data_IF_414183411029
#
_entry.id   IF_414183411029
#
_cell.length_a   1.000
_cell.length_b   1.000
_cell.length_c   1.000
_cell.angle_alpha   90.00
_cell.angle_beta   90.00
_cell.angle_gamma   90.00
#
_symmetry.space_group_name_H-M   'P 1'
#
loop_
_entity.id
_entity.type
_entity.pdbx_description
1 polymer ?
#
# COMPACT_ATOMS: atom_id res chain seq x y z
N UNK A 1 12.62 -16.47 12.30
CA UNK A 1 12.10 -15.85 13.70
C UNK A 1 12.31 -17.63 14.76
N UNK A 2 12.44 -17.58 15.95
CA UNK A 2 12.25 -18.96 16.59
C UNK A 2 10.65 -18.59 16.51
N UNK A 3 9.46 -17.81 17.01
CA UNK A 3 8.45 -17.83 16.98
C UNK A 3 7.57 -17.79 15.95
N UNK A 4 8.58 -17.51 15.17
CA UNK A 4 8.15 -16.79 13.23
C UNK A 4 6.99 -15.78 13.10
N UNK A 5 7.42 -14.61 14.39
CA UNK A 5 7.19 -13.67 14.27
C UNK A 5 7.95 -12.69 15.24
N UNK A 6 7.32 -11.44 15.20
CA UNK A 6 8.23 -10.47 16.36
C UNK A 6 7.60 -10.22 17.63
N UNK A 7 7.38 -10.53 18.30
CA UNK A 7 6.84 -10.46 19.94
C UNK A 7 6.60 -9.55 20.28
N UNK A 8 5.16 -8.73 20.18
CA UNK A 8 4.91 -7.56 20.87
C UNK A 8 5.58 -7.04 22.05
N UNK A 9 5.19 -5.94 22.94
CA UNK A 9 6.22 -5.27 24.04
C UNK A 9 4.67 -5.08 24.40
N UNK A 10 4.81 -5.62 26.09
CA UNK A 10 3.93 -5.36 26.90
C UNK A 10 4.45 -5.05 28.46
N UNK A 11 3.80 -4.24 28.33
CA UNK A 11 4.01 -2.89 30.27
C UNK A 11 3.13 -3.41 31.02
N UNK A 12 3.45 -3.31 32.52
CA UNK A 12 3.00 -3.96 33.35
C UNK A 12 2.54 -2.06 33.96
N UNK A 13 2.05 -1.72 35.08
CA UNK A 13 1.20 -0.71 35.64
C UNK A 13 2.34 0.68 35.65
N UNK A 14 3.69 0.20 36.17
CA UNK A 14 5.50 0.85 35.81
C UNK A 14 5.55 1.43 34.85
N UNK A 15 5.14 0.58 33.81
CA UNK A 15 5.99 0.80 32.22
C UNK A 15 6.90 -0.02 31.71
N UNK A 16 7.46 -1.05 32.69
CA UNK A 16 8.48 -1.90 32.07
C UNK A 16 7.72 -3.11 31.35
N UNK A 17 8.56 -3.74 30.19
CA UNK A 17 8.61 -4.83 30.00
C UNK A 17 8.13 -6.06 30.74
N UNK A 18 7.15 -6.78 30.35
CA UNK A 18 6.33 -7.74 31.06
C UNK A 18 7.53 -8.84 30.62
N UNK A 19 7.99 -9.00 29.34
CA UNK A 19 8.64 -10.60 28.69
C UNK A 19 10.13 -9.52 28.29
N UNK A 20 11.34 -10.13 28.73
CA UNK A 20 12.46 -9.60 28.00
C UNK A 20 12.44 -9.94 26.43
N UNK A 21 11.72 -10.95 25.73
CA UNK A 21 11.86 -11.44 24.55
C UNK A 21 10.64 -10.99 23.76
N UNK A 22 10.85 -9.01 23.58
CA UNK A 22 10.29 -8.27 22.83
C UNK A 22 10.97 -7.43 21.93
N UNK A 23 9.73 -7.18 20.60
CA UNK A 23 10.03 -5.96 19.42
C UNK A 23 9.11 -5.22 19.71
N UNK A 24 9.94 -3.59 20.06
CA UNK A 24 9.57 -2.47 19.61
C UNK A 24 8.82 -2.53 18.25
N UNK A 25 7.48 -1.59 17.79
CA UNK A 25 7.14 -1.76 16.97
C UNK A 25 6.67 -2.95 16.17
N UNK A 26 6.41 -4.06 17.04
CA UNK A 26 6.52 -5.67 16.57
C UNK A 26 5.66 -5.79 14.98
N UNK A 27 4.31 -5.12 14.73
CA UNK A 27 3.82 -5.25 13.69
C UNK A 27 4.28 -5.27 12.53
N UNK A 28 4.83 -3.49 12.39
CA UNK A 28 5.71 -3.14 11.43
C UNK A 28 6.78 -3.71 11.19
N UNK A 29 7.77 -3.95 12.30
CA UNK A 29 8.58 -5.10 12.31
C UNK A 29 8.49 -6.66 11.62
N UNK A 30 7.57 -6.54 11.82
CA UNK A 30 6.98 -8.01 11.51
C UNK A 30 6.51 -8.13 10.04
N UNK A 31 5.71 -6.82 9.66
CA UNK A 31 5.24 -7.15 8.24
C UNK A 31 6.30 -6.69 7.14
N UNK A 32 7.79 -5.70 7.44
CA UNK A 32 8.36 -5.17 6.52
C UNK A 32 9.18 -6.07 6.15
N UNK A 33 9.66 -7.37 7.38
CA UNK A 33 10.85 -8.11 7.25
C UNK A 33 10.04 -9.56 6.58
N UNK A 34 8.63 -9.66 6.68
CA UNK A 34 8.22 -10.55 5.15
C UNK A 34 8.30 -9.95 4.16
N UNK A 35 8.02 -9.03 3.85
CA UNK A 35 8.29 -8.13 2.59
C UNK A 35 9.61 -8.45 2.05
N UNK A 36 11.06 -7.69 3.11
CA UNK A 36 12.02 -7.91 2.84
C UNK A 36 12.82 -9.76 2.72
N UNK A 37 12.22 -11.14 3.39
CA UNK A 37 11.99 -12.17 3.16
C UNK A 37 11.44 -12.42 1.76
N UNK A 38 10.49 -11.64 1.23
CA UNK A 38 9.95 -12.34 -0.24
C UNK A 38 11.33 -11.57 -1.36
N UNK A 39 12.21 -10.32 -1.05
CA UNK A 39 12.95 -10.16 -1.65
C UNK A 39 13.82 -10.76 -1.87
N UNK A 40 14.14 -11.44 -0.52
CA UNK A 40 15.63 -12.22 -0.54
C UNK A 40 15.31 -13.70 -1.50
N UNK A 41 14.09 -14.06 -1.19
CA UNK A 41 13.52 -15.50 -2.09
C UNK A 41 13.84 -14.88 -3.24
N UNK A 42 13.00 -14.09 -3.85
CA UNK A 42 13.55 -13.71 -5.34
C UNK A 42 14.95 -13.81 -5.59
N UNK A 43 15.72 -12.58 -5.15
CA UNK A 43 17.08 -12.90 -5.58
C UNK A 43 17.75 -14.33 -5.49
N UNK A 44 17.38 -15.02 -4.30
CA UNK A 44 18.08 -16.51 -4.33
C UNK A 44 17.12 -17.43 -5.60
N UNK A 45 16.00 -17.18 -6.09
CA UNK A 45 15.23 -18.04 -7.47
C UNK A 45 16.15 -17.03 -8.18
N UNK A 46 16.46 -16.16 -8.54
CA UNK A 46 17.66 -15.42 -9.82
C UNK A 46 19.21 -16.16 -10.00
N UNK A 47 19.21 -16.51 -8.27
CA UNK A 47 20.59 -17.17 -8.75
C UNK A 47 20.51 -18.35 -8.04
N UNK A 48 19.17 -19.11 -8.47
CA UNK A 48 19.31 -20.86 -8.84
C UNK A 48 19.79 -21.68 -6.93
N UNK A 49 19.33 -20.70 -6.01
CA UNK A 49 19.43 -21.09 -4.64
C UNK A 49 17.93 -21.34 -4.09
N UNK A 50 17.92 -22.59 -4.41
CA UNK A 50 16.21 -23.26 -4.76
C UNK A 50 16.29 -23.45 -2.91
N UNK A 51 16.92 -24.10 -2.19
CA UNK A 51 16.84 -23.87 -0.32
C UNK A 51 16.83 -22.66 0.07
N UNK A 52 17.16 -21.60 -0.07
CA UNK A 52 16.79 -20.40 0.54
C UNK A 52 16.03 -19.76 -0.21
N UNK A 53 15.69 -19.72 -1.57
CA UNK A 53 14.19 -19.31 -2.65
C UNK A 53 12.89 -19.82 -1.33
N UNK A 54 12.86 -21.06 -0.57
CA UNK A 54 12.10 -21.55 -0.24
C UNK A 54 11.91 -21.49 1.05
N UNK A 55 13.00 -21.09 1.58
CA UNK A 55 13.05 -20.48 3.20
C UNK A 55 11.95 -19.11 3.42
N UNK A 56 12.90 -18.38 2.48
CA UNK A 56 12.61 -16.80 2.69
C UNK A 56 11.27 -16.81 1.88
N UNK A 57 10.61 -17.79 1.53
CA UNK A 57 9.56 -17.44 0.76
C UNK A 57 8.51 -18.46 1.74
N UNK A 58 8.64 -19.23 2.51
CA UNK A 58 8.22 -19.39 3.91
C UNK A 58 8.08 -18.58 4.84
N UNK A 59 9.05 -17.63 4.94
CA UNK A 59 9.13 -16.38 5.84
C UNK A 59 7.96 -15.57 5.86
N UNK A 60 8.59 -14.97 4.13
CA UNK A 60 7.43 -14.25 3.43
C UNK A 60 5.78 -13.99 4.00
N UNK A 61 5.67 -15.25 4.22
CA UNK A 61 3.93 -15.73 4.57
C UNK A 61 3.67 -15.34 5.95
N UNK A 62 4.85 -15.14 6.73
CA UNK A 62 4.47 -15.04 8.25
C UNK A 62 3.66 -13.65 8.72
N UNK A 63 3.74 -12.84 7.41
CA UNK A 63 2.51 -11.72 8.19
C UNK A 63 1.21 -12.43 8.31
N UNK A 64 1.22 -13.40 7.51
CA UNK A 64 -0.62 -13.48 7.72
C UNK A 64 -0.78 -13.54 9.43
N UNK A 65 0.36 -14.19 9.51
CA UNK A 65 -0.10 -14.55 11.89
C UNK A 65 -0.42 -13.43 12.11
N UNK A 66 -0.78 -12.09 11.41
CA UNK A 66 -0.72 -10.60 12.53
C UNK A 66 -2.08 -10.55 12.13
N UNK A 67 -2.68 -11.01 11.79
CA UNK A 67 -4.13 -10.98 10.96
C UNK A 67 -5.24 -11.54 12.19
N UNK A 68 -5.42 -10.28 12.99
CA UNK A 68 -6.76 -11.16 13.62
C UNK A 68 -7.94 -10.98 13.17
N UNK A 69 -8.58 -11.95 12.31
CA UNK A 69 -9.73 -11.99 11.54
C UNK A 69 -11.03 -12.07 12.45
N UNK A 70 -11.72 -11.04 13.08
CA UNK A 70 -12.22 -11.10 13.80
C UNK A 70 -13.34 -10.09 13.69
N UNK A 71 -14.75 -10.07 13.02
CA UNK A 71 -15.77 -9.12 12.35
C UNK A 71 -16.76 -8.71 13.55
N UNK A 72 -16.41 -9.67 14.50
CA UNK A 72 -17.43 -9.87 15.77
C UNK A 72 -17.27 -8.39 16.56
N UNK A 73 -15.56 -8.80 17.06
CA UNK A 73 -15.02 -7.55 17.60
C UNK A 73 -14.68 -6.53 16.87
N UNK A 74 -14.81 -5.93 15.76
CA UNK A 74 -14.85 -4.79 15.00
C UNK A 74 -16.12 -4.44 13.92
N UNK A 75 -16.74 -4.99 14.65
CA UNK A 75 -18.27 -4.31 14.16
C UNK A 75 -18.65 -3.03 14.23
N UNK A 76 -17.54 -2.19 14.88
CA UNK A 76 -17.72 -1.01 15.38
C UNK A 76 -16.80 -0.24 14.17
N UNK A 77 -15.66 -0.68 13.72
CA UNK A 77 -14.94 -0.32 12.63
C UNK A 77 -15.73 -0.44 11.53
N UNK A 78 -16.34 -1.68 11.28
CA UNK A 78 -16.90 -2.12 9.97
C UNK A 78 -15.86 -3.14 8.88
N UNK A 79 -15.27 -3.42 9.74
CA UNK A 79 -13.90 -4.58 8.93
C UNK A 79 -13.88 -5.96 9.44
N UNK A 80 -13.22 -6.73 8.67
CA UNK A 80 -13.24 -7.94 9.17
C UNK A 80 -12.32 -8.36 10.04
N UNK A 81 -10.96 -7.09 10.21
CA UNK A 81 -9.96 -7.78 11.30
C UNK A 81 -8.77 -6.86 10.96
N UNK A 82 -7.77 -6.63 11.45
CA UNK A 82 -6.45 -6.00 11.82
C UNK A 82 -5.34 -6.97 11.88
N UNK A 83 -4.18 -5.91 11.33
CA UNK A 83 -2.85 -6.66 11.44
C UNK A 83 -2.07 -5.89 12.90
N UNK A 84 -2.67 -7.08 14.22
CA UNK A 84 -2.54 -6.91 15.57
C UNK A 84 -1.27 -7.58 16.16
N UNK A 85 -1.02 -6.71 17.37
CA UNK A 85 -0.15 -7.46 17.89
C UNK A 85 0.36 -8.66 18.62
N UNK A 86 1.54 -9.53 18.26
CA UNK A 86 1.38 -11.00 19.30
C UNK A 86 2.42 -11.12 20.02
N UNK A 87 1.77 -11.18 21.19
CA UNK A 87 2.37 -11.77 22.59
C UNK A 87 3.78 -12.88 22.06
N UNK A 88 4.86 -12.98 23.06
CA UNK A 88 5.30 -14.28 23.07
C UNK A 88 5.10 -15.48 23.59
N UNK A 89 3.72 -15.28 23.92
CA UNK A 89 2.71 -16.53 24.14
C UNK A 89 2.06 -16.95 22.82
N UNK A 90 2.32 -16.42 22.01
CA UNK A 90 1.31 -16.48 20.64
C UNK A 90 -0.21 -16.02 21.22
N UNK A 91 -0.92 -15.89 21.57
CA UNK A 91 -1.30 -14.50 21.34
C UNK A 91 -1.68 -13.20 21.40
N UNK A 92 -2.68 -13.00 20.96
CA UNK A 92 -2.91 -11.24 20.19
C UNK A 92 -3.45 -10.59 21.57
N UNK A 93 -2.17 -9.31 21.66
CA UNK A 93 -2.13 -8.28 22.73
C UNK A 93 -3.70 -7.75 22.96
N UNK A 94 -4.06 -7.98 24.25
CA UNK A 94 -5.06 -7.04 24.73
C UNK A 94 -4.88 -6.18 25.85
N UNK A 95 -5.65 -5.08 26.35
CA UNK A 95 -6.37 -5.01 24.99
C UNK A 95 -5.94 -3.92 24.23
N UNK A 96 -6.05 -3.89 22.85
CA UNK A 96 -6.47 -3.59 21.63
C UNK A 96 -7.12 -2.42 21.31
N UNK A 97 -6.83 -1.43 20.43
CA UNK A 97 -7.10 -0.25 20.14
C UNK A 97 -7.02 0.01 18.60
N UNK A 98 -7.48 -0.32 17.64
CA UNK A 98 -6.78 0.24 16.24
C UNK A 98 -6.23 1.46 15.88
N UNK A 99 -6.62 2.15 16.87
CA UNK A 99 -6.37 4.12 16.60
C UNK A 99 -5.47 4.31 17.06
N UNK A 100 -5.05 3.19 17.91
CA UNK A 100 -3.94 3.57 19.10
C UNK A 100 -2.93 3.71 18.24
N UNK A 101 -1.70 4.74 18.78
CA UNK A 101 -0.60 5.34 18.12
C UNK A 101 1.08 5.13 19.68
N UNK A 102 1.99 4.92 19.34
CA UNK A 102 3.26 5.08 20.41
C UNK A 102 4.03 4.63 19.46
N UNK A 103 4.91 6.16 19.08
CA UNK A 103 6.02 5.82 18.18
C UNK A 103 7.04 5.45 19.48
N UNK A 104 7.91 4.58 19.05
CA UNK A 104 9.68 4.35 19.16
C UNK A 104 8.64 3.15 20.66
N UNK A 105 7.81 3.30 20.71
CA UNK A 105 7.48 2.51 22.00
C UNK A 105 6.34 1.86 22.58
N UNK A 106 5.60 1.30 21.13
CA UNK A 106 4.41 0.34 20.73
C UNK A 106 4.38 -0.38 19.90
N UNK A 107 3.52 -0.52 18.99
CA UNK A 107 3.78 -1.74 18.22
C UNK A 107 3.56 -1.08 16.21
N UNK A 108 3.59 -0.14 16.59
CA UNK A 108 3.33 0.66 14.77
C UNK A 108 4.36 1.38 15.00
N UNK A 109 5.35 1.28 13.92
CA UNK A 109 6.06 2.48 13.97
C UNK A 109 5.18 3.72 13.18
N UNK A 110 5.01 4.82 13.57
CA UNK A 110 5.16 5.71 13.24
C UNK A 110 3.07 6.09 12.89
N UNK A 111 2.43 5.13 13.45
CA UNK A 111 1.14 5.11 12.70
C UNK A 111 0.42 3.84 13.82
N UNK A 112 -0.90 3.37 13.07
CA UNK A 112 -1.31 2.72 14.08
C UNK A 112 -1.59 1.32 13.15
N UNK A 113 -2.76 0.60 13.64
CA UNK A 113 -3.61 -0.80 12.65
C UNK A 113 -3.78 -0.47 11.73
N UNK A 114 -4.71 0.58 11.06
CA UNK A 114 -5.18 0.96 10.06
C UNK A 114 -4.41 1.41 8.83
N UNK A 115 -3.47 1.84 8.74
CA UNK A 115 -2.24 2.17 8.08
C UNK A 115 -1.25 0.99 7.74
N UNK A 116 -1.34 0.19 8.81
CA UNK A 116 -0.36 -1.22 8.58
C UNK A 116 -1.03 -2.31 8.30
N UNK A 117 -2.16 -2.42 8.41
CA UNK A 117 -2.82 -4.16 7.87
C UNK A 117 -3.03 -4.36 6.29
N UNK A 118 -2.16 -2.98 5.98
CA UNK A 118 -2.09 -2.73 4.13
C UNK A 118 -0.57 -3.24 3.79
N UNK A 119 0.61 -3.65 4.74
CA UNK A 119 1.38 -3.42 3.91
C UNK A 119 1.85 -5.27 3.94
N UNK A 120 1.59 -5.62 2.82
CA UNK A 120 2.27 -6.85 2.48
C UNK A 120 2.51 -6.60 0.80
N UNK A 121 3.15 -5.87 0.56
CA UNK A 121 3.04 -5.50 -0.77
C UNK A 121 3.50 -6.44 -2.13
N UNK A 122 4.31 -7.75 -1.34
CA UNK A 122 4.67 -8.95 -2.25
C UNK A 122 3.37 -10.32 -2.09
N UNK A 123 2.08 -9.72 -1.53
CA UNK A 123 1.08 -10.69 -1.54
C UNK A 123 -0.17 -10.00 -1.10
N UNK A 124 -1.26 -9.10 -1.88
CA UNK A 124 -1.90 -8.48 -1.96
C UNK A 124 -3.18 -9.68 -1.89
N UNK A 125 -3.16 -10.52 -2.60
CA UNK A 125 -4.01 -11.32 -2.94
C UNK A 125 -3.74 -12.67 -1.16
N UNK A 126 -2.72 -12.36 -0.75
CA UNK A 126 -2.50 -13.32 0.87
C UNK A 126 -3.68 -12.15 1.87
N UNK A 127 -2.94 -11.15 1.37
CA UNK A 127 -4.39 -9.89 2.23
C UNK A 127 -5.30 -10.48 2.22
N UNK A 128 -6.21 -10.02 0.61
CA UNK A 128 -7.47 -10.62 0.63
C UNK A 128 -7.77 -11.96 0.87
N UNK A 129 -6.62 -13.32 1.37
CA UNK A 129 -7.23 -14.58 1.58
C UNK A 129 -8.11 -14.21 3.01
N UNK A 130 -7.11 -13.31 3.84
CA UNK A 130 -7.15 -13.38 5.32
C UNK A 130 -8.06 -13.05 5.70
N UNK A 131 -8.28 -11.70 5.15
CA UNK A 131 -9.40 -10.85 4.78
C UNK A 131 -10.89 -11.73 5.03
N UNK A 132 -10.89 -12.82 4.50
CA UNK A 132 -12.08 -13.20 3.95
C UNK A 132 -12.19 -13.05 2.54
N UNK A 133 -11.66 -12.73 1.68
CA UNK A 133 -12.01 -12.67 0.08
C UNK A 133 -11.88 -11.18 -0.15
N UNK A 134 -12.63 -11.04 -1.49
CA UNK A 134 -12.72 -9.58 -2.25
C UNK A 134 -13.62 -8.49 -1.64
N UNK A 135 -14.55 -9.23 -1.26
CA UNK A 135 -15.56 -8.06 -0.82
C UNK A 135 -14.92 -7.77 0.81
N UNK A 136 -14.44 -8.51 1.38
CA UNK A 136 -13.98 -8.38 2.91
C UNK A 136 -12.85 -7.17 2.58
N UNK A 137 -11.91 -7.59 1.78
CA UNK A 137 -11.28 -6.51 1.51
C UNK A 137 -11.28 -4.92 1.21
N UNK A 138 -12.16 -5.28 -0.12
CA UNK A 138 -12.84 -3.87 -0.27
C UNK A 138 -13.80 -3.37 0.62
N UNK A 139 -14.53 -3.95 1.61
CA UNK A 139 -15.31 -3.54 2.75
C UNK A 139 -14.20 -2.92 3.46
N UNK A 140 -13.36 -3.18 3.92
CA UNK A 140 -12.30 -3.12 5.22
C UNK A 140 -11.78 -1.82 4.20
N UNK A 141 -11.10 -1.78 2.91
CA UNK A 141 -10.18 -0.13 2.20
C UNK A 141 -10.96 0.70 2.47
N UNK A 142 -12.37 0.48 2.15
CA UNK A 142 -13.37 1.53 1.99
C UNK A 142 -13.36 1.93 3.82
N UNK A 143 -13.71 1.29 4.79
CA UNK A 143 -13.63 1.35 5.73
C UNK A 143 -12.58 2.20 6.53
N UNK A 144 -11.36 1.81 6.01
CA UNK A 144 -9.90 2.56 6.03
C UNK A 144 -9.77 4.45 5.98
N UNK A 145 -10.70 4.08 4.28
CA UNK A 145 -11.22 5.44 3.83
C UNK A 145 -11.91 6.45 4.62
N UNK A 146 -13.11 6.29 5.00
CA UNK A 146 -14.04 6.35 5.57
C UNK A 146 -14.06 6.72 7.07
N UNK A 147 -12.85 5.97 8.24
CA UNK A 147 -12.89 5.81 9.45
C UNK A 147 -12.50 7.07 10.07
N UNK A 148 -12.95 7.19 10.88
CA UNK A 148 -13.03 8.70 11.87
C UNK A 148 -11.88 9.24 12.15
N UNK A 149 -11.62 10.86 11.96
CA UNK A 149 -10.15 11.25 12.54
C UNK A 149 -10.23 11.31 13.69
N UNK A 150 -9.54 9.79 14.47
CA UNK A 150 -9.76 9.84 16.16
C UNK A 150 -8.36 9.06 16.32
N UNK A 151 -7.84 9.28 17.48
CA UNK A 151 -6.92 8.74 18.11
C UNK A 151 -5.79 9.96 18.21
N UNK A 152 -4.71 9.39 19.20
CA UNK A 152 -3.48 10.21 19.02
C UNK A 152 -2.80 10.41 18.16
N UNK A 153 -2.35 11.53 17.09
CA UNK A 153 -1.80 11.44 16.07
C UNK A 153 -0.29 11.64 16.58
N UNK A 154 0.80 10.79 15.86
CA UNK A 154 1.90 11.37 15.58
C UNK A 154 2.21 12.77 14.74
N UNK A 155 3.16 13.42 14.98
CA UNK A 155 3.78 14.36 14.04
C UNK A 155 3.74 13.99 12.75
N UNK A 156 4.16 12.60 12.39
CA UNK A 156 3.83 11.96 10.67
C UNK A 156 2.56 11.50 10.16
N UNK A 157 1.58 11.80 11.38
CA UNK A 157 0.33 11.30 10.63
C UNK A 157 -0.54 12.42 9.98
N UNK A 158 -0.20 13.37 9.16
CA UNK A 158 -0.47 14.28 8.41
C UNK A 158 -1.27 13.82 6.94
N UNK A 159 -1.83 14.71 6.41
CA UNK A 159 -2.54 14.02 4.77
C UNK A 159 -3.88 13.26 4.89
N UNK A 160 -4.59 13.66 6.14
CA UNK A 160 -6.04 12.56 6.03
C UNK A 160 -7.00 12.12 5.55
N UNK A 161 -7.27 10.51 4.66
CA UNK A 161 -8.26 10.90 4.03
C UNK A 161 -8.81 9.43 4.79
N UNK A 162 -9.86 9.42 5.72
CA UNK A 162 -9.91 9.12 6.98
C UNK A 162 -9.06 8.31 7.61
N UNK A 163 -8.29 7.32 7.92
CA UNK A 163 -7.23 6.59 8.72
C UNK A 163 -5.80 6.72 7.40
N UNK A 164 -5.87 7.32 6.25
CA UNK A 164 -5.21 6.78 5.19
C UNK A 164 -3.87 8.37 5.80
N UNK A 165 -3.02 8.31 6.37
CA UNK A 165 -2.02 9.31 6.19
C UNK A 165 -1.25 9.19 5.35
N UNK A 166 -1.28 10.12 4.64
CA UNK A 166 -0.51 10.25 3.05
C UNK A 166 0.52 11.16 3.55
N UNK A 167 0.68 11.90 4.31
CA UNK A 167 2.30 12.24 5.02
C UNK A 167 3.14 11.75 5.19
N UNK A 168 3.26 10.38 5.42
CA UNK A 168 4.02 9.17 6.10
C UNK A 168 3.74 7.47 4.95
N UNK A 169 4.70 7.24 4.44
CA UNK A 169 5.15 6.44 3.56
C UNK A 169 4.32 4.55 3.97
N UNK A 170 4.02 4.41 4.73
CA UNK A 170 3.13 2.98 4.93
C UNK A 170 1.50 3.00 4.16
N UNK A 171 1.45 4.43 3.89
CA UNK A 171 0.08 4.76 3.32
C UNK A 171 0.04 4.88 1.96
N UNK A 172 1.48 5.24 1.24
CA UNK A 172 1.20 5.67 0.29
C UNK A 172 0.72 4.76 -1.11
N UNK A 173 0.95 3.00 -1.09
CA UNK A 173 0.68 2.28 -1.45
C UNK A 173 -0.70 1.96 -1.76
N UNK A 174 -1.61 2.29 -0.36
CA UNK A 174 -3.23 2.04 -0.11
C UNK A 174 -3.63 2.74 -1.22
N UNK A 175 -3.81 3.90 -1.94
CA UNK A 175 -4.57 4.36 -3.07
C UNK A 175 -5.14 3.10 -4.47
N UNK A 176 -3.85 2.48 -4.16
CA UNK A 176 -3.62 1.96 -5.64
C UNK A 176 -4.34 0.61 -5.41
N UNK A 177 -4.22 -0.25 -3.75
CA UNK A 177 -5.39 -1.05 -3.85
C UNK A 177 -6.64 -1.48 -4.43
N UNK A 178 -7.36 -0.21 -4.55
CA UNK A 178 -8.45 -0.42 -5.85
C UNK A 178 -8.12 -1.21 -6.90
N UNK A 179 -7.28 -1.63 -7.42
CA UNK A 179 -6.52 -2.21 -8.46
C UNK A 179 -6.94 -3.73 -8.39
N UNK A 180 -7.20 -3.90 -7.02
CA UNK A 180 -6.97 -5.30 -6.90
C UNK A 180 -8.13 -5.89 -6.57
N UNK A 181 -9.27 -5.15 -6.14
CA UNK A 181 -10.76 -5.14 -6.42
C UNK A 181 -11.47 -4.90 -7.26
N UNK A 182 -13.24 -5.08 -7.29
CA UNK A 182 -13.89 -5.06 -8.44
C UNK A 182 -14.43 -3.10 -8.74
N UNK A 183 -13.86 -2.58 -7.43
CA UNK A 183 -13.72 -1.22 -8.01
C UNK A 183 -12.65 -0.43 -7.99
N UNK A 184 -11.97 -0.21 -9.41
CA UNK A 184 -10.50 0.44 -9.37
C UNK A 184 -10.19 1.53 -9.50
N UNK A 185 -12.18 2.09 -10.57
CA UNK A 185 -12.24 3.78 -10.04
C UNK A 185 -11.81 4.73 -9.43
N UNK A 186 -11.83 3.85 -7.97
CA UNK A 186 -11.97 4.63 -6.45
C UNK A 186 -10.00 4.66 -6.55
N UNK A 187 -9.41 3.97 -7.39
CA UNK A 187 -7.56 4.36 -7.06
C UNK A 187 -7.86 5.78 -7.58
N UNK A 188 -8.30 6.18 -9.30
CA UNK A 188 -8.58 7.44 -9.74
C UNK A 188 -9.24 8.97 -9.06
N UNK A 189 -10.14 8.08 -8.40
CA UNK A 189 -10.29 9.19 -7.66
C UNK A 189 -9.52 9.74 -6.20
N UNK A 190 -9.59 8.84 -5.69
CA UNK A 190 -8.30 9.14 -4.42
C UNK A 190 -7.33 9.30 -4.92
N UNK A 191 -6.15 8.98 -6.08
CA UNK A 191 -4.77 9.58 -6.46
C UNK A 191 -5.27 10.97 -7.25
N UNK A 192 -6.31 11.52 -7.74
CA UNK A 192 -6.61 13.06 -8.29
C UNK A 192 -6.64 13.94 -7.02
N UNK A 193 -7.33 13.52 -6.08
CA UNK A 193 -7.64 13.91 -4.74
C UNK A 193 -6.27 14.14 -3.72
N UNK A 194 -5.34 13.40 -3.83
CA UNK A 194 -3.65 13.26 -3.87
C UNK A 194 -3.48 14.64 -4.00
N UNK A 195 -3.13 14.21 -5.89
CA UNK A 195 -2.44 14.99 -6.36
C UNK A 195 -2.87 16.60 -6.55
N UNK A 196 -4.07 17.13 -6.12
CA UNK A 196 -4.97 18.43 -6.12
C UNK A 196 -4.74 18.95 -4.92
N UNK A 197 -5.12 18.15 -3.77
CA UNK A 197 -5.43 18.64 -2.69
C UNK A 197 -3.98 18.83 -1.36
N UNK A 198 -3.14 17.68 -1.83
CA UNK A 198 -1.81 17.66 -0.87
C UNK A 198 -0.27 17.89 -0.99
N UNK A 199 -0.63 18.36 -2.64
CA UNK A 199 0.63 18.84 -3.35
C UNK A 199 0.30 20.36 -3.99
N UNK A 200 0.96 21.19 -3.45
CA UNK A 200 1.05 22.94 -3.87
C UNK A 200 2.34 23.40 -4.15
N UNK A 201 2.35 24.21 -5.17
CA UNK A 201 3.45 24.89 -5.52
C UNK A 201 4.08 26.17 -4.82
N UNK A 202 4.07 25.79 -3.08
CA UNK A 202 4.35 26.68 -2.22
C UNK A 202 4.98 26.06 -1.53
N UNK A 203 5.89 26.41 -0.47
CA UNK A 203 7.15 26.52 0.40
C UNK A 203 6.33 25.02 1.74
N UNK A 204 4.96 25.24 1.78
CA UNK A 204 3.79 24.30 2.68
C UNK A 204 3.35 23.46 2.02
N UNK A 205 4.16 23.30 0.81
CA UNK A 205 2.92 22.40 -0.33
C UNK A 205 2.96 21.00 -0.20
N UNK A 206 3.68 20.55 0.92
CA UNK A 206 3.80 18.66 0.96
C UNK A 206 3.28 18.60 2.46
N UNK A 207 2.37 17.44 2.62
CA UNK A 207 1.61 17.80 3.95
C UNK A 207 2.26 16.62 4.85
N UNK A 208 3.78 16.04 4.33
CA UNK A 208 4.17 15.92 5.79
C UNK A 208 5.77 15.80 5.10
N UNK A 209 6.84 15.20 5.98
CA UNK A 209 8.20 15.12 5.32
C UNK A 209 8.40 14.84 4.04
N UNK A 210 9.03 15.61 3.26
CA UNK A 210 9.69 15.04 2.00
C UNK A 210 10.28 13.85 1.86
N UNK A 211 11.30 13.49 2.87
CA UNK A 211 11.59 12.03 2.77
C UNK A 211 12.61 11.31 1.95
N UNK A 212 13.44 12.52 1.30
CA UNK A 212 14.74 12.25 0.47
C UNK A 212 14.14 12.04 -0.72
N UNK A 213 13.51 12.73 -1.23
CA UNK A 213 12.79 12.21 -2.46
C UNK A 213 11.42 11.20 -2.52
N UNK A 214 11.26 10.74 -1.61
CA UNK A 214 9.90 9.32 -1.24
C UNK A 214 8.58 10.48 -1.76
N UNK A 215 8.16 11.51 -1.00
CA UNK A 215 6.92 11.96 -1.49
C UNK A 215 6.58 12.70 -2.94
N UNK A 216 8.22 13.48 -3.47
CA UNK A 216 8.51 13.85 -4.84
C UNK A 216 8.50 12.84 -5.72
N UNK A 217 8.66 11.24 -5.53
CA UNK A 217 8.91 10.56 -6.46
C UNK A 217 7.50 9.77 -6.58
N UNK A 218 6.31 9.89 -5.40
CA UNK A 218 5.50 9.27 -5.84
C UNK A 218 4.31 10.28 -6.43
N UNK A 219 4.63 11.79 -6.48
CA UNK A 219 4.14 12.79 -7.25
C UNK A 219 4.62 12.77 -8.91
N UNK A 220 5.67 11.98 -9.11
CA UNK A 220 5.61 12.15 -10.39
C UNK A 220 5.30 10.74 -11.17
N UNK A 221 5.60 9.50 -10.33
CA UNK A 221 4.75 8.59 -10.57
C UNK A 221 3.16 8.46 -11.13
N UNK A 222 2.47 9.04 -9.78
CA UNK A 222 1.26 8.84 -9.91
C UNK A 222 0.76 9.94 -11.38
N UNK A 223 1.43 11.11 -11.14
CA UNK A 223 1.17 12.07 -12.19
C UNK A 223 1.69 11.73 -13.79
N UNK A 224 2.51 10.54 -13.79
CA UNK A 224 2.60 10.02 -14.85
C UNK A 224 1.39 8.93 -15.22
N UNK A 225 0.75 8.61 -14.05
CA UNK A 225 -0.57 7.98 -14.43
C UNK A 225 -0.29 6.25 -14.26
N UNK A 226 0.65 5.92 -13.10
CA UNK A 226 1.30 4.69 -12.83
C UNK A 226 1.92 4.60 -11.54
N UNK A 227 2.04 3.66 -10.62
CA UNK A 227 2.38 3.13 -9.64
C UNK A 227 3.06 2.18 -9.35
N UNK A 228 4.65 2.39 -8.48
CA UNK A 228 4.95 0.85 -8.16
C UNK A 228 4.49 0.65 -6.83
N UNK A 229 3.59 -0.33 -6.32
CA UNK A 229 3.39 -0.71 -5.28
C UNK A 229 4.21 -1.63 -4.58
N UNK A 230 4.52 -1.97 -4.89
CA UNK A 230 5.68 -3.29 -4.35
C UNK A 230 7.23 -3.22 -5.58
N UNK A 231 8.16 -2.41 -4.54
CA UNK A 231 9.41 -1.89 -5.16
C UNK A 231 10.32 -2.94 -5.61
N UNK A 232 10.22 -4.22 -5.32
CA UNK A 232 10.83 -5.11 -5.67
C UNK A 232 10.50 -6.15 -7.10
N UNK A 233 9.12 -5.81 -7.21
CA UNK A 233 8.35 -6.39 -8.34
C UNK A 233 8.52 -5.49 -9.42
N UNK A 234 9.08 -6.43 -10.72
CA UNK A 234 9.29 -5.46 -11.82
C UNK A 234 7.37 -4.93 -12.31
N UNK A 235 6.60 -4.75 -11.61
CA UNK A 235 5.39 -4.51 -12.26
C UNK A 235 4.59 -2.97 -11.71
N UNK A 236 3.65 -2.39 -12.58
CA UNK A 236 2.93 -1.21 -12.49
C UNK A 236 1.78 -1.37 -12.34
N UNK A 237 1.27 -0.64 -12.06
CA UNK A 237 -0.19 -0.15 -11.27
C UNK A 237 -0.77 0.92 -11.98
N UNK A 238 -1.78 0.90 -12.68
CA UNK A 238 -2.19 2.39 -13.29
C UNK A 238 -3.00 3.19 -12.06
N UNK A 239 -2.87 4.66 -12.17
CA UNK A 239 -3.63 5.37 -11.47
C UNK A 239 -4.00 6.52 -12.81
N UNK A 240 -4.29 7.39 -12.00
CA UNK A 240 -4.72 8.29 -13.22
C UNK A 240 -3.80 9.87 -14.08
N UNK A 241 -3.33 9.82 -14.94
CA UNK A 241 -2.37 10.13 -15.67
C UNK A 241 -3.00 11.93 -15.51
N UNK A 242 -2.22 12.70 -15.17
CA UNK A 242 -2.06 14.16 -14.82
C UNK A 242 -2.19 15.16 -15.73
N UNK A 243 -1.43 14.97 -17.00
CA UNK A 243 -1.30 15.77 -17.88
C UNK A 243 -1.34 14.92 -19.24
N UNK A 244 -2.05 15.23 -20.27
CA UNK A 244 -1.84 15.33 -21.34
C UNK A 244 -1.08 14.31 -22.42
N UNK A 245 -0.25 14.72 -22.48
CA UNK A 245 1.41 13.92 -22.73
C UNK A 245 2.70 14.37 -21.54
N UNK A 246 3.43 13.11 -21.43
CA UNK A 246 4.67 12.75 -20.72
C UNK A 246 5.44 12.49 -21.22
N UNK A 247 6.80 12.78 -21.61
CA UNK A 247 7.87 12.54 -22.03
C UNK A 247 9.12 12.22 -21.66
N UNK A 248 9.98 11.18 -21.05
CA UNK A 248 11.09 10.87 -20.41
C UNK A 248 11.80 10.14 -21.21
N UNK A 249 13.10 10.27 -21.40
CA UNK A 249 14.47 9.64 -21.73
C UNK A 249 14.35 8.20 -21.04
N UNK A 250 14.67 7.03 -22.17
CA UNK A 250 14.86 5.79 -21.80
C UNK A 250 16.56 5.68 -22.54
N UNK A 251 16.95 3.87 -22.45
CA UNK A 251 18.23 4.37 -22.93
C UNK A 251 18.36 4.33 -24.81
N UNK A 252 17.02 3.95 -25.19
CA UNK A 252 17.08 4.10 -26.88
C UNK A 252 15.93 5.07 -27.32
N UNK A 253 15.61 6.16 -26.52
CA UNK A 253 14.65 6.89 -27.07
C UNK A 253 13.69 7.26 -25.82
N UNK A 254 12.14 7.26 -26.14
CA UNK A 254 11.44 8.01 -25.21
C UNK A 254 10.42 6.96 -24.79
N UNK A 255 10.00 6.79 -23.89
CA UNK A 255 8.47 6.35 -22.99
C UNK A 255 7.93 7.45 -22.96
N UNK A 256 6.43 7.41 -24.03
CA UNK A 256 5.65 8.64 -24.09
C UNK A 256 4.04 8.32 -23.01
N UNK A 257 3.79 8.81 -22.39
CA UNK A 257 2.78 8.85 -21.53
C UNK A 257 1.45 9.58 -22.59
N UNK A 258 0.61 9.41 -22.94
CA UNK A 258 -0.57 10.24 -23.50
C UNK A 258 -1.72 9.96 -22.94
N UNK A 259 -2.88 10.50 -22.59
CA UNK A 259 -4.15 10.71 -22.27
C UNK A 259 -4.88 11.57 -23.41
N UNK A 260 -5.74 10.85 -23.63
CA UNK A 260 -7.07 10.96 -24.55
C UNK A 260 -8.05 11.67 -24.14
N UNK A 261 -8.65 12.85 -23.79
CA UNK A 261 -9.67 12.97 -23.32
C UNK A 261 -9.59 13.35 -21.94
N UNK A 262 -8.31 14.13 -21.60
CA UNK A 262 -8.39 14.34 -20.01
C UNK A 262 -8.38 15.54 -19.31
N UNK A 263 -9.57 15.36 -18.58
CA UNK A 263 -9.94 16.74 -17.89
C UNK A 263 -10.91 16.61 -16.28
N UNK A 264 -10.90 17.28 -15.29
CA UNK A 264 -11.64 16.95 -14.82
C UNK A 264 -12.70 16.48 -14.83
N UNK A 265 -13.68 17.02 -15.79
CA UNK A 265 -14.80 16.41 -15.99
C UNK A 265 -14.41 14.53 -16.46
N UNK A 266 -13.46 14.49 -16.81
CA UNK A 266 -12.87 12.99 -17.42
C UNK A 266 -11.98 12.03 -16.56
N UNK A 267 -12.40 11.84 -15.12
CA UNK A 267 -11.78 11.39 -14.56
C UNK A 267 -11.15 9.92 -14.77
N UNK A 268 -11.88 9.15 -15.25
CA UNK A 268 -12.29 7.79 -15.51
C UNK A 268 -11.10 7.31 -16.17
N UNK A 269 -10.47 6.19 -16.29
CA UNK A 269 -9.69 5.26 -17.28
C UNK A 269 -10.94 4.26 -18.37
N UNK A 270 -11.19 4.56 -19.28
CA UNK A 270 -11.74 3.74 -20.84
C UNK A 270 -11.19 3.09 -20.84
N UNK A 271 -10.23 2.73 -21.34
CA UNK A 271 -8.98 2.36 -22.00
C UNK A 271 -7.39 2.52 -21.81
N UNK A 272 -6.67 1.17 -21.66
CA UNK A 272 -4.97 1.52 -22.01
C UNK A 272 -4.70 1.06 -22.84
N UNK A 273 -3.77 1.14 -23.25
CA UNK A 273 -2.60 0.61 -24.25
C UNK A 273 -1.45 0.84 -24.02
N UNK A 274 -0.43 -0.27 -23.75
CA UNK A 274 1.12 -0.37 -23.53
C UNK A 274 1.58 -0.57 -24.99
N UNK A 275 2.26 0.01 -25.80
CA UNK A 275 2.83 0.16 -27.14
C UNK A 275 2.21 -0.79 -28.45
N UNK A 276 0.57 -0.20 -28.29
CA UNK A 276 -0.33 0.13 -29.43
C UNK A 276 -1.02 -1.32 -28.86
N UNK A 277 -1.05 -1.63 -27.77
CA UNK A 277 -1.68 -3.62 -27.18
C UNK A 277 -2.25 -2.76 -25.56
N UNK A 278 -3.41 -3.44 -25.88
CA UNK A 278 -4.14 -3.34 -24.10
C UNK A 278 -3.60 -3.90 -23.47
N UNK A 279 -3.69 -3.56 -21.98
CA UNK A 279 -2.87 -4.10 -21.38
C UNK A 279 -3.12 -5.98 -20.68
N UNK A 280 -2.91 -6.73 -20.93
CA UNK A 280 -2.67 -8.50 -21.01
C UNK A 280 -3.11 -8.58 -19.55
N UNK A 281 -3.16 -8.22 -17.98
CA UNK A 281 -3.04 -8.31 -16.83
C UNK A 281 -4.08 -7.12 -16.04
N UNK A 282 -4.97 -6.65 -16.77
CA UNK A 282 -6.05 -5.98 -15.63
C UNK A 282 -5.28 -4.58 -15.93
N UNK A 283 -5.47 -3.95 -14.90
CA UNK A 283 -4.69 -2.63 -14.26
C UNK A 283 -3.64 -2.35 -14.40
N UNK A 284 -2.36 -3.46 -14.82
CA UNK A 284 -0.89 -3.19 -14.77
C UNK A 284 0.12 -3.71 -15.96
N UNK A 285 0.99 -3.60 -15.87
CA UNK A 285 1.95 -3.40 -17.03
C UNK A 285 3.66 -4.18 -16.10
N UNK A 286 4.36 -4.22 -16.90
CA UNK A 286 5.81 -5.10 -17.03
C UNK A 286 6.68 -3.82 -17.29
N UNK A 287 7.70 -3.65 -16.36
CA UNK A 287 8.99 -2.62 -16.74
C UNK A 287 9.71 -2.77 -17.95
N UNK A 288 9.42 -4.38 -18.53
CA UNK A 288 10.35 -4.59 -19.18
C UNK A 288 9.17 -3.93 -20.50
N UNK A 289 7.92 -3.61 -20.33
CA UNK A 289 7.25 -2.91 -22.02
C UNK A 289 7.63 -1.10 -21.53
N UNK A 290 8.18 -0.95 -20.20
CA UNK A 290 8.55 0.78 -20.53
C UNK A 290 10.03 0.76 -20.25
N UNK A 291 10.74 -0.33 -20.42
CA UNK A 291 12.00 0.14 -20.50
C UNK A 291 12.48 -0.03 -21.95
N UNK A 292 12.15 -0.29 -22.95
CA UNK A 292 11.89 -0.43 -24.13
C UNK A 292 11.58 0.70 -24.93
N UNK A 293 10.95 2.25 -24.16
CA UNK A 293 10.55 3.09 -24.76
C UNK A 293 9.26 2.50 -25.58
N UNK A 294 8.35 3.70 -26.20
CA UNK A 294 7.42 3.13 -27.26
C UNK A 294 5.96 4.23 -26.03
N UNK A 295 5.12 3.78 -25.89
CA UNK A 295 4.11 5.01 -25.06
C UNK A 295 3.09 3.92 -24.11
N UNK A 296 2.33 4.74 -23.25
CA UNK A 296 1.15 4.36 -22.50
C UNK A 296 0.04 5.09 -22.99
N UNK A 297 -0.57 4.15 -23.49
CA UNK A 297 -1.94 5.95 -23.73
C UNK A 297 -3.01 5.09 -23.48
N UNK A 298 -3.97 6.33 -22.83
CA UNK A 298 -5.20 6.27 -21.85
C UNK A 298 -6.49 7.01 -22.98
N UNK A 299 -7.33 6.58 -22.73
CA UNK A 299 -8.53 7.12 -22.96
C UNK A 299 -9.38 7.33 -22.24
N UNK A 300 -10.18 8.46 -21.68
CA UNK A 300 -10.38 8.94 -20.25
C UNK A 300 -11.92 8.99 -20.84
N UNK A 301 -12.64 8.86 -19.22
CA UNK A 301 -14.43 9.07 -19.85
C UNK A 301 -15.24 9.99 -18.36
N UNK A 302 -15.94 10.57 -18.18
CA UNK A 302 -16.78 10.93 -17.56
C UNK A 302 -18.18 10.43 -17.07
N UNK A 303 -18.15 8.85 -17.75
CA UNK A 303 -18.79 7.52 -17.50
C UNK A 303 -18.36 6.57 -16.59
N UNK A 304 -18.59 6.64 -15.36
CA UNK A 304 -17.65 5.85 -13.83
C UNK A 304 -18.50 4.43 -14.81
N UNK A 305 -19.40 3.93 -15.61
CA UNK A 305 -19.80 2.87 -16.19
C UNK A 305 -19.04 2.19 -17.18
N UNK A 306 -18.66 3.40 -17.98
CA UNK A 306 -17.09 2.83 -18.56
C UNK A 306 -15.88 2.65 -18.49
N UNK A 307 -15.70 2.55 -17.43
CA UNK A 307 -14.34 2.50 -16.43
C UNK A 307 -13.98 1.34 -17.23
N UNK A 308 -12.83 0.94 -16.83
CA UNK A 308 -12.37 -0.32 -16.79
C UNK A 308 -12.13 -1.13 -15.57
N UNK A 309 -12.19 -2.04 -15.92
CA UNK A 309 -12.53 -3.10 -14.25
C UNK A 309 -11.21 -3.98 -14.45
N UNK A 310 -10.91 -4.91 -13.49
CA UNK A 310 -10.14 -5.86 -13.62
C UNK A 310 -10.16 -7.26 -14.65
#
# INVERSE_FOLDING_TARGET
PEFGFAPAIQRDSEGNAVNPDYTIESVSYGLENAYYDWCISQIATLAGDDKNAELYLARADLFKKYFDNNPEQYAEEGVSGFMRPIMATGEFMTPFDPYGTAHETGNYTEGNAWQWTWFAPHDINGIKEIMGGEQAFLTNLEATFNAKLSGDETADMSGLIGQVAFGNEPSHHIPYLYNWTSEPWKTQEVVDYILDEMYQATPEGIVGNEDVGSMSAWYVMSAMGFYQVNGADPTYTIGRPLFDEIRFPVKDGFFTVRAANNSDDNMYIKSVTINGKPLSNGLFFNHKEFKAGGDLSFVMTGNKEEAMTP
#
